data_IF_901750007308
#
_entry.id   IF_901750007308
#
_cell.length_a   1.000
_cell.length_b   1.000
_cell.length_c   1.000
_cell.angle_alpha   90.00
_cell.angle_beta   90.00
_cell.angle_gamma   90.00
#
_symmetry.space_group_name_H-M   'P 1'
#
loop_
_entity.id
_entity.type
_entity.pdbx_description
1 polymer ?
#
# COMPACT_ATOMS: atom_id res chain seq x y z
N UNK A 1 -9.16 9.32 5.16
CA UNK A 1 -9.64 10.28 6.52
C UNK A 1 -9.97 9.54 7.63
N UNK A 2 -9.98 10.38 8.69
CA UNK A 2 -10.55 10.10 10.19
C UNK A 2 -10.02 11.47 10.91
N UNK A 3 -11.30 11.27 11.70
CA UNK A 3 -10.89 12.16 13.32
C UNK A 3 -11.59 13.86 12.20
N UNK A 4 -12.79 13.68 11.47
CA UNK A 4 -13.43 14.89 10.97
C UNK A 4 -13.63 16.29 11.91
N UNK A 5 -13.62 16.78 12.15
CA UNK A 5 -13.73 17.97 12.66
C UNK A 5 -14.75 19.08 11.84
N UNK A 6 -15.73 19.96 12.64
CA UNK A 6 -16.23 20.89 12.01
C UNK A 6 -16.33 22.11 12.99
N UNK A 7 -16.47 23.14 13.03
CA UNK A 7 -16.56 24.37 13.68
C UNK A 7 -17.44 25.31 12.77
N UNK A 8 -18.29 25.73 13.60
CA UNK A 8 -19.48 27.05 13.11
C UNK A 8 -18.85 28.29 13.61
N UNK A 9 -18.30 29.43 12.78
CA UNK A 9 -17.69 30.60 13.06
C UNK A 9 -18.99 31.48 12.26
N UNK A 10 -19.61 32.13 12.77
CA UNK A 10 -20.24 33.34 12.05
C UNK A 10 -21.18 32.75 11.10
N UNK A 11 -20.98 33.51 9.60
CA UNK A 11 -21.64 32.48 8.29
C UNK A 11 -20.76 31.07 7.79
N UNK A 12 -19.66 31.24 8.53
CA UNK A 12 -18.55 30.52 7.72
C UNK A 12 -18.45 29.07 8.87
N UNK A 13 -17.94 27.94 7.72
CA UNK A 13 -17.10 27.06 8.55
C UNK A 13 -15.60 26.65 8.32
N UNK A 14 -15.27 26.20 9.34
CA UNK A 14 -13.65 26.14 9.69
C UNK A 14 -14.27 24.15 9.89
N UNK A 15 -12.70 23.81 8.98
CA UNK A 15 -12.89 22.09 9.52
C UNK A 15 -11.19 21.55 9.33
N UNK A 16 -10.86 20.81 9.94
CA UNK A 16 -10.21 19.72 9.88
C UNK A 16 -10.11 18.12 9.51
N UNK A 17 -9.44 17.72 9.37
CA UNK A 17 -8.87 16.38 9.53
C UNK A 17 -7.53 15.86 9.38
N UNK A 18 -7.76 14.54 9.41
CA UNK A 18 -6.52 13.37 9.27
C UNK A 18 -6.27 12.93 8.12
N UNK A 19 -5.35 12.52 7.75
CA UNK A 19 -4.91 11.83 6.49
C UNK A 19 -4.06 10.68 6.86
N UNK A 20 -4.16 9.22 6.86
CA UNK A 20 -3.08 8.12 6.63
C UNK A 20 -2.36 8.21 5.83
N UNK A 21 -0.88 8.22 5.63
CA UNK A 21 -0.28 8.02 4.97
C UNK A 21 1.16 6.77 5.02
N UNK A 22 1.53 6.31 4.12
CA UNK A 22 1.99 5.26 4.42
C UNK A 22 3.81 6.05 4.85
N UNK A 23 4.40 5.04 5.64
CA UNK A 23 5.87 5.97 6.39
C UNK A 23 6.41 6.13 5.57
N UNK A 24 6.93 5.23 4.16
CA UNK A 24 7.58 5.34 3.17
C UNK A 24 7.63 7.11 2.48
N UNK A 25 6.31 7.39 2.63
CA UNK A 25 5.84 8.59 1.75
C UNK A 25 7.12 9.42 2.02
N UNK A 26 7.51 10.42 1.27
CA UNK A 26 8.45 11.24 1.25
C UNK A 26 7.81 12.55 2.06
N UNK A 27 8.27 13.80 3.19
CA UNK A 27 7.57 14.58 3.56
C UNK A 27 7.08 15.92 2.53
N UNK A 28 8.03 16.14 1.38
CA UNK A 28 7.31 16.82 0.02
C UNK A 28 6.12 16.31 -0.15
N UNK A 29 6.02 14.88 -0.55
CA UNK A 29 4.94 14.24 -1.72
C UNK A 29 3.59 14.05 -0.17
N UNK A 30 3.50 14.31 1.05
CA UNK A 30 3.02 13.99 1.94
C UNK A 30 2.27 15.31 2.45
N UNK A 31 3.17 16.71 1.89
CA UNK A 31 2.30 17.76 1.75
C UNK A 31 1.49 18.30 0.67
N UNK A 32 2.22 17.92 -0.54
CA UNK A 32 1.19 17.81 -1.96
C UNK A 32 -0.47 17.10 -1.45
N UNK A 33 0.18 16.24 -1.24
CA UNK A 33 -1.28 15.12 -0.68
C UNK A 33 -2.05 15.81 -0.39
N UNK A 34 -1.98 16.48 1.28
CA UNK A 34 -2.49 17.31 1.82
C UNK A 34 -2.91 19.03 1.48
N UNK A 35 -2.13 19.57 0.41
CA UNK A 35 -2.38 20.29 0.11
C UNK A 35 -3.56 20.36 -1.35
N UNK A 36 -3.48 19.20 -2.10
CA UNK A 36 -4.48 19.02 -2.97
C UNK A 36 -5.69 18.39 -2.12
N UNK A 37 -5.78 18.25 -1.24
CA UNK A 37 -7.41 17.81 0.02
C UNK A 37 -7.93 19.34 0.14
N UNK A 38 -7.17 19.71 0.65
CA UNK A 38 -7.54 21.11 0.89
C UNK A 38 -8.17 21.88 0.12
N UNK A 39 -7.68 21.91 -1.34
CA UNK A 39 -7.92 22.75 -2.19
C UNK A 39 -9.48 22.32 -2.37
N UNK A 40 -9.79 20.86 -2.42
CA UNK A 40 -10.71 20.28 -3.27
C UNK A 40 -12.07 20.19 -2.35
N UNK A 41 -11.32 20.27 -0.96
CA UNK A 41 -12.65 20.65 0.00
C UNK A 41 -13.09 22.13 -0.45
N UNK A 42 -12.20 23.15 -0.27
CA UNK A 42 -12.51 24.57 -0.20
C UNK A 42 -13.37 24.37 -1.32
N UNK A 43 -13.34 24.32 -2.52
CA UNK A 43 -13.57 24.19 -4.14
C UNK A 43 -15.13 23.51 -4.17
N UNK A 44 -15.50 22.45 -3.01
CA UNK A 44 -16.43 22.07 -3.42
C UNK A 44 -17.87 22.24 -2.34
N UNK A 45 -17.50 22.54 -1.16
CA UNK A 45 -17.52 22.82 0.26
C UNK A 45 -18.31 24.59 0.55
N UNK A 46 -19.03 25.07 -0.30
CA UNK A 46 -19.55 26.45 0.42
C UNK A 46 -20.56 26.24 1.73
N UNK A 47 -20.12 26.73 3.03
CA UNK A 47 -19.35 27.78 3.15
C UNK A 47 -18.32 27.62 4.03
N UNK A 48 -17.11 26.36 3.84
CA UNK A 48 -15.74 26.44 4.20
C UNK A 48 -15.16 27.52 3.80
N UNK A 49 -14.56 28.10 5.06
CA UNK A 49 -13.35 29.75 4.88
C UNK A 49 -12.46 28.67 4.70
N UNK A 50 -11.89 27.57 6.08
CA UNK A 50 -10.65 27.06 5.97
C UNK A 50 -11.04 25.78 6.11
N UNK A 51 -10.01 24.64 5.58
CA UNK A 51 -10.12 23.64 6.18
C UNK A 51 -8.45 23.34 6.02
N UNK A 52 -8.08 22.49 7.08
CA UNK A 52 -6.68 21.77 7.42
C UNK A 52 -6.84 20.21 7.42
N UNK A 53 -5.25 19.57 6.76
CA UNK A 53 -5.27 18.31 6.82
C UNK A 53 -4.01 18.06 7.28
N UNK A 54 -4.31 17.15 8.60
CA UNK A 54 -3.21 16.75 9.12
C UNK A 54 -2.65 15.55 8.33
N UNK A 55 -0.95 15.45 8.39
CA UNK A 55 -0.55 13.84 7.90
C UNK A 55 -0.11 13.01 8.76
N UNK A 56 -0.73 11.95 9.04
CA UNK A 56 -0.20 11.14 10.02
C UNK A 56 0.40 9.65 9.50
N UNK A 57 1.08 8.91 9.98
CA UNK A 57 1.92 7.92 9.45
C UNK A 57 0.71 7.05 9.71
N UNK A 58 -0.06 6.06 8.65
CA UNK A 58 -0.33 4.77 8.38
C UNK A 58 0.05 4.11 8.49
N UNK A 59 -0.03 2.83 9.23
CA UNK A 59 0.42 1.20 9.45
C UNK A 59 -1.12 1.09 9.03
N UNK A 60 -0.87 0.15 7.46
CA UNK A 60 -1.59 -0.56 7.50
C UNK A 60 -1.75 -2.22 7.89
N UNK A 61 -3.04 -2.52 8.27
CA UNK A 61 -3.31 -4.41 8.90
C UNK A 61 -3.34 -5.26 8.10
N UNK A 62 -3.11 -4.56 6.65
CA UNK A 62 -2.52 -5.96 5.72
C UNK A 62 -0.93 -6.44 5.75
N UNK A 63 -0.50 -7.30 5.45
CA UNK A 63 0.40 -7.99 5.70
C UNK A 63 0.26 -8.80 4.34
N UNK A 64 1.21 -8.86 3.69
CA UNK A 64 1.33 -9.73 2.01
C UNK A 64 2.96 -10.20 1.95
N UNK A 65 2.60 -11.50 2.26
CA UNK A 65 3.95 -12.46 2.49
C UNK A 65 4.41 -12.98 0.95
N UNK A 66 5.05 -13.13 0.64
CA UNK A 66 5.75 -14.19 -0.12
C UNK A 66 6.76 -14.59 -0.24
N UNK A 67 6.72 -16.14 -0.23
CA UNK A 67 7.21 -17.61 -0.40
C UNK A 67 7.68 -18.02 -1.71
N UNK A 68 9.28 -18.12 -2.62
CA UNK A 68 9.65 -19.03 -3.11
C UNK A 68 8.94 -20.51 -3.27
N UNK A 69 8.53 -21.15 -4.25
CA UNK A 69 7.68 -22.22 -4.26
C UNK A 69 7.96 -23.05 -5.69
N UNK A 70 8.42 -23.89 -5.35
CA UNK A 70 8.76 -25.52 -6.39
C UNK A 70 7.32 -25.88 -7.18
N UNK A 71 6.51 -25.46 -6.50
CA UNK A 71 4.87 -26.31 -7.46
C UNK A 71 3.61 -25.37 -6.59
N UNK A 72 2.48 -25.90 -7.51
CA UNK A 72 1.64 -24.87 -7.06
C UNK A 72 0.56 -26.26 -5.98
N UNK A 73 0.55 -26.34 -4.68
CA UNK A 73 0.03 -27.59 -4.19
C UNK A 73 -0.70 -26.38 -2.91
N UNK A 74 -0.97 -25.15 -2.96
CA UNK A 74 -1.41 -23.98 -2.02
C UNK A 74 -0.21 -23.49 -0.89
N UNK A 75 -1.29 -23.78 0.24
CA UNK A 75 -0.48 -23.33 1.58
C UNK A 75 0.85 -24.56 1.59
N UNK A 76 0.35 -25.89 1.16
CA UNK A 76 1.23 -26.72 1.52
C UNK A 76 2.67 -26.99 0.52
N UNK A 77 2.55 -25.60 -0.63
CA UNK A 77 3.25 -26.23 -1.68
C UNK A 77 4.91 -25.89 -1.09
N UNK A 78 5.95 -26.42 -1.30
CA UNK A 78 7.14 -26.84 -0.60
C UNK A 78 7.84 -25.56 -1.03
N UNK A 79 8.72 -24.64 -0.49
CA UNK A 79 9.60 -23.68 -0.34
C UNK A 79 10.82 -24.49 -1.56
N UNK A 80 11.13 -23.35 -2.30
CA UNK A 80 12.14 -23.23 -2.75
C UNK A 80 13.48 -22.59 -2.46
N UNK A 81 14.76 -23.46 -2.58
CA UNK A 81 15.90 -23.40 -1.82
C UNK A 81 16.32 -22.02 -2.01
N UNK A 82 16.12 -22.02 -4.07
CA UNK A 82 16.72 -20.85 -4.43
C UNK A 82 15.83 -19.80 -4.75
N UNK A 83 15.56 -18.55 -3.89
CA UNK A 83 14.51 -17.51 -4.67
C UNK A 83 14.51 -17.32 -6.34
N UNK A 84 15.62 -17.23 -6.68
CA UNK A 84 16.01 -16.65 -7.78
C UNK A 84 15.51 -17.80 -9.23
N UNK A 85 15.44 -18.72 -8.89
CA UNK A 85 15.03 -20.00 -9.48
C UNK A 85 13.97 -20.69 -9.27
N UNK A 86 12.79 -20.42 -8.42
CA UNK A 86 11.68 -20.96 -7.60
C UNK A 86 10.95 -20.85 -9.28
N UNK A 87 10.28 -21.95 -9.35
CA UNK A 87 9.09 -22.13 -10.35
C UNK A 87 7.78 -21.47 -10.53
N UNK A 88 7.57 -20.94 -9.22
CA UNK A 88 6.50 -20.14 -8.78
C UNK A 88 6.97 -18.97 -7.52
N UNK A 89 6.13 -18.05 -7.52
CA UNK A 89 5.85 -17.42 -6.29
C UNK A 89 4.26 -17.54 -5.39
N UNK A 90 4.47 -17.56 -4.19
CA UNK A 90 3.26 -18.10 -3.65
C UNK A 90 2.84 -16.59 -2.85
N UNK A 91 1.94 -15.75 -2.74
CA UNK A 91 1.35 -14.38 -2.35
C UNK A 91 0.67 -15.16 -1.61
N UNK A 92 0.90 -14.56 -0.38
CA UNK A 92 -0.40 -14.77 1.03
C UNK A 92 -0.81 -13.61 1.35
N UNK A 93 -2.14 -13.33 1.67
CA UNK A 93 -2.69 -11.96 1.65
C UNK A 93 -3.32 -12.06 3.12
N UNK A 94 -2.85 -11.51 4.42
CA UNK A 94 -2.91 -11.78 6.07
C UNK A 94 -3.88 -10.22 6.27
N UNK A 95 -4.98 -10.06 6.88
CA UNK A 95 -5.61 -9.03 7.39
C UNK A 95 -5.76 -9.21 8.90
N UNK A 96 -5.09 -8.04 9.89
CA UNK A 96 -4.98 -8.43 11.59
C UNK A 96 -4.82 -9.55 11.66
N UNK A 97 -3.82 -10.41 10.54
CA UNK A 97 -3.37 -11.33 11.35
C UNK A 97 -4.06 -13.03 10.47
N UNK A 98 -5.42 -12.48 10.30
CA UNK A 98 -6.22 -13.88 10.05
C UNK A 98 -6.30 -13.63 7.76
N UNK A 99 -5.66 -14.73 7.56
CA UNK A 99 -5.86 -15.43 6.20
C UNK A 99 -6.68 -14.97 5.76
N UNK A 100 -6.45 -14.60 4.13
CA UNK A 100 -7.50 -13.86 3.98
C UNK A 100 -7.83 -14.37 2.24
N UNK A 101 -6.32 -15.01 1.59
CA UNK A 101 -6.23 -15.39 0.44
C UNK A 101 -4.67 -15.79 0.04
N UNK A 102 -4.83 -16.51 -1.29
CA UNK A 102 -3.51 -16.54 -1.71
C UNK A 102 -3.37 -16.61 -3.20
N UNK A 103 -2.55 -16.23 -3.99
CA UNK A 103 -2.36 -16.73 -5.25
C UNK A 103 -1.37 -16.76 -5.80
N UNK A 104 -0.87 -17.68 -6.96
CA UNK A 104 0.64 -17.95 -7.47
C UNK A 104 1.17 -16.85 -8.54
N UNK A 105 2.44 -16.63 -8.84
CA UNK A 105 2.77 -15.73 -9.88
C UNK A 105 4.07 -16.53 -10.67
N UNK A 106 4.06 -16.88 -11.71
CA UNK A 106 4.95 -17.22 -12.95
C UNK A 106 5.99 -16.78 -12.26
N UNK A 107 7.10 -17.69 -12.08
CA UNK A 107 8.86 -16.79 -12.54
C UNK A 107 9.16 -17.05 -13.77
N UNK A 108 9.16 -15.46 -14.88
CA UNK A 108 8.89 -15.83 -15.68
C UNK A 108 10.80 -15.66 -16.41
N UNK A 109 11.65 -15.67 -15.02
CA UNK A 109 12.89 -15.42 -15.23
C UNK A 109 13.82 -16.60 -14.41
N UNK A 110 13.16 -18.00 -14.60
CA UNK A 110 13.85 -18.80 -13.74
C UNK A 110 15.21 -19.09 -14.41
N UNK A 111 15.23 -19.25 -15.97
CA UNK A 111 16.18 -19.98 -17.12
C UNK A 111 16.78 -18.31 -17.16
N UNK A 112 16.74 -17.38 -16.44
CA UNK A 112 17.68 -16.41 -16.92
C UNK A 112 19.18 -16.76 -16.33
N UNK A 113 20.44 -16.44 -17.58
CA UNK A 113 21.67 -16.87 -16.99
C UNK A 113 22.00 -16.29 -15.34
N UNK A 114 22.21 -14.25 -15.98
CA UNK A 114 22.56 -13.41 -15.39
C UNK A 114 21.58 -12.41 -14.35
N UNK A 115 21.89 -11.90 -14.01
CA UNK A 115 20.64 -10.86 -12.68
C UNK A 115 19.74 -12.01 -12.04
N UNK A 116 19.27 -12.90 -12.48
CA UNK A 116 17.84 -13.68 -11.92
C UNK A 116 17.26 -13.24 -10.77
N UNK A 117 18.03 -13.05 -9.63
CA UNK A 117 17.41 -12.73 -8.32
C UNK A 117 17.16 -11.09 -8.84
N UNK A 118 17.98 -10.11 -9.33
CA UNK A 118 17.35 -8.80 -9.14
C UNK A 118 16.09 -8.98 -10.41
N UNK A 119 16.41 -9.87 -11.62
CA UNK A 119 15.14 -9.68 -11.98
C UNK A 119 13.86 -10.34 -11.34
N UNK A 120 13.56 -10.87 -11.05
CA UNK A 120 12.82 -11.60 -9.85
C UNK A 120 12.15 -10.78 -8.88
N UNK A 121 13.02 -10.36 -7.98
CA UNK A 121 13.11 -8.84 -7.16
C UNK A 121 11.90 -8.18 -7.93
N UNK A 122 12.21 -7.06 -8.91
CA UNK A 122 11.55 -6.50 -9.59
C UNK A 122 10.10 -7.15 -10.00
N UNK A 123 10.32 -8.21 -10.67
CA UNK A 123 9.04 -9.04 -10.84
C UNK A 123 7.62 -9.16 -9.68
N UNK A 124 8.69 -9.54 -8.96
CA UNK A 124 8.01 -9.61 -7.35
C UNK A 124 7.40 -7.92 -6.65
N UNK A 125 8.23 -7.30 -6.99
CA UNK A 125 7.89 -5.58 -6.36
C UNK A 125 7.08 -5.29 -7.15
N UNK A 126 6.72 -5.30 -8.43
CA UNK A 126 5.41 -5.03 -9.24
C UNK A 126 4.44 -5.08 -9.04
N UNK A 127 3.96 -6.73 -8.48
CA UNK A 127 2.91 -6.72 -7.98
C UNK A 127 2.28 -6.19 -6.86
N UNK A 128 0.92 -5.72 -6.92
CA UNK A 128 0.27 -4.62 -6.08
C UNK A 128 0.05 -5.48 -4.64
N UNK A 129 0.55 -4.75 -3.34
CA UNK A 129 0.02 -5.38 -2.72
C UNK A 129 -1.05 -4.79 -1.57
#
# INVERSE_FOLDING_TARGET
FFDLRLRKSGPFILGETKVGIRKFIDVKKAHEIADKVEEKVKKRVFPIESFMVHVEPFKSNWHHLVFPVSEKQGLNSKISDKFARASYFLFVNLKKDKFKGFYFLKNSHQEKRIKAGLAVAKLVGKQKS
#
